data_IF_736861486571
#
_entry.id   IF_736861486571
#
_cell.length_a   1.000
_cell.length_b   1.000
_cell.length_c   1.000
_cell.angle_alpha   90.00
_cell.angle_beta   90.00
_cell.angle_gamma   90.00
#
_symmetry.space_group_name_H-M   'P 1'
#
loop_
_entity.id
_entity.type
_entity.pdbx_description
1 polymer ?
#
# COMPACT_ATOMS: atom_id res chain seq x y z
N UNK A 1 -51.62 -5.24 -16.71
CA UNK A 1 -50.50 -6.89 -16.63
C UNK A 1 -49.54 -7.17 -17.63
N UNK A 2 -49.48 -6.44 -18.69
CA UNK A 2 -48.46 -6.37 -19.69
C UNK A 2 -47.22 -5.99 -19.32
N UNK A 3 -47.08 -4.65 -18.08
CA UNK A 3 -45.76 -4.19 -17.59
C UNK A 3 -45.04 -4.99 -16.52
N UNK A 4 -46.21 -5.71 -15.59
CA UNK A 4 -45.68 -6.54 -15.04
C UNK A 4 -45.09 -7.64 -15.14
N UNK A 5 -45.83 -8.25 -16.73
CA UNK A 5 -45.20 -9.27 -17.16
C UNK A 5 -43.67 -9.80 -18.05
N UNK A 6 -43.69 -7.64 -18.92
CA UNK A 6 -42.08 -7.53 -18.85
C UNK A 6 -41.24 -7.32 -17.80
N UNK A 7 -41.70 -6.87 -16.55
CA UNK A 7 -40.82 -6.63 -15.08
C UNK A 7 -40.62 -8.23 -14.93
N UNK A 8 -41.44 -8.78 -14.67
CA UNK A 8 -40.89 -10.31 -14.42
C UNK A 8 -40.10 -11.25 -15.41
N UNK A 9 -40.56 -11.10 -16.63
CA UNK A 9 -39.62 -11.76 -17.71
C UNK A 9 -38.22 -10.76 -17.41
N UNK A 10 -37.86 -9.72 -17.31
CA UNK A 10 -36.64 -8.68 -17.26
C UNK A 10 -35.96 -9.08 -15.82
N UNK A 11 -36.18 -9.87 -14.68
CA UNK A 11 -35.87 -10.32 -13.46
C UNK A 11 -35.70 -11.66 -13.85
N UNK A 12 -36.52 -12.40 -14.55
CA UNK A 12 -36.19 -14.04 -14.70
C UNK A 12 -34.69 -13.76 -15.52
N UNK A 13 -34.32 -13.37 -16.24
CA UNK A 13 -33.18 -13.17 -16.76
C UNK A 13 -31.73 -13.05 -16.04
N UNK A 14 -31.85 -12.88 -14.96
CA UNK A 14 -30.67 -12.30 -14.05
C UNK A 14 -29.97 -13.69 -13.60
N UNK A 15 -31.00 -14.79 -12.81
CA UNK A 15 -30.92 -15.82 -12.56
C UNK A 15 -30.15 -16.91 -13.70
N UNK A 16 -29.87 -16.76 -14.79
CA UNK A 16 -29.67 -17.84 -15.82
C UNK A 16 -28.05 -17.37 -16.28
N UNK A 17 -27.18 -16.97 -15.30
CA UNK A 17 -25.63 -17.09 -15.50
C UNK A 17 -25.46 -17.55 -13.89
N UNK A 18 -24.72 -18.59 -13.72
CA UNK A 18 -23.94 -19.68 -12.81
C UNK A 18 -22.34 -18.42 -12.94
N UNK A 19 -22.35 -17.50 -12.09
CA UNK A 19 -21.02 -17.24 -11.32
C UNK A 19 -19.97 -18.73 -10.91
N UNK A 20 -19.91 -18.83 -12.09
CA UNK A 20 -18.56 -20.10 -11.06
C UNK A 20 -17.11 -19.62 -11.15
N UNK A 21 -16.91 -18.81 -9.67
CA UNK A 21 -15.68 -18.22 -9.27
C UNK A 21 -14.59 -20.15 -9.42
N UNK A 22 -14.27 -20.10 -10.28
CA UNK A 22 -13.15 -20.99 -10.66
C UNK A 22 -11.56 -20.64 -9.65
N UNK A 23 -11.70 -20.70 -8.56
CA UNK A 23 -10.23 -20.52 -8.18
C UNK A 23 -9.13 -21.09 -9.09
N UNK A 24 -8.63 -21.18 -10.33
CA UNK A 24 -7.43 -21.50 -10.53
C UNK A 24 -6.32 -21.77 -9.31
N UNK A 25 -5.96 -23.14 -9.35
CA UNK A 25 -5.03 -23.34 -8.59
C UNK A 25 -3.51 -22.86 -8.91
N UNK A 26 -3.57 -21.99 -8.15
CA UNK A 26 -1.89 -21.32 -8.42
C UNK A 26 -1.18 -22.25 -8.69
N UNK A 27 -0.53 -22.58 -9.78
CA UNK A 27 0.38 -23.99 -9.68
C UNK A 27 1.58 -22.93 -8.46
N UNK A 28 2.24 -24.41 -7.85
CA UNK A 28 2.53 -24.34 -6.08
C UNK A 28 3.83 -23.45 -6.26
N UNK A 29 2.81 -21.91 -5.89
CA UNK A 29 4.01 -20.95 -5.57
C UNK A 29 4.98 -21.51 -4.93
N UNK A 30 6.53 -21.74 -5.76
CA UNK A 30 7.32 -22.00 -4.96
C UNK A 30 7.86 -21.14 -4.12
N UNK A 31 7.32 -21.84 -2.78
CA UNK A 31 7.89 -21.22 -1.44
C UNK A 31 9.54 -21.03 -1.38
N UNK A 32 9.87 -19.75 -2.04
CA UNK A 32 10.54 -18.83 -1.54
C UNK A 32 10.49 -18.08 -0.57
N UNK A 33 10.56 -18.84 0.23
CA UNK A 33 10.43 -17.86 2.02
C UNK A 33 12.40 -17.75 1.99
N UNK A 34 12.11 -16.18 2.72
CA UNK A 34 12.32 -14.98 1.65
C UNK A 34 13.44 -14.65 1.75
N UNK A 35 14.01 -14.56 0.29
CA UNK A 35 15.06 -13.65 -0.27
C UNK A 35 14.86 -12.26 0.43
N UNK A 36 15.16 -11.58 1.32
CA UNK A 36 15.63 -10.54 1.81
C UNK A 36 15.38 -9.07 1.05
N UNK A 37 14.08 -8.63 1.04
CA UNK A 37 13.84 -7.20 0.07
C UNK A 37 15.30 -6.45 -0.17
N UNK A 38 16.08 -7.10 -0.83
CA UNK A 38 17.67 -6.55 -1.46
C UNK A 38 16.71 -4.80 -1.34
N UNK A 39 16.60 -3.83 -0.62
CA UNK A 39 16.38 -3.34 -0.48
C UNK A 39 17.62 -2.26 -1.62
N UNK A 40 16.81 -1.85 -3.05
CA UNK A 40 17.57 -1.21 -4.28
C UNK A 40 17.88 -0.07 -3.94
N UNK A 41 19.75 -0.42 -4.41
CA UNK A 41 20.29 0.45 -3.42
C UNK A 41 20.61 2.28 -4.15
N UNK A 42 19.43 2.26 -4.27
CA UNK A 42 18.46 3.86 -4.89
C UNK A 42 17.31 3.73 -3.57
N UNK A 43 17.18 3.12 -3.17
CA UNK A 43 15.96 3.24 -2.47
C UNK A 43 17.05 3.30 -1.02
N UNK A 44 17.92 2.54 -1.00
CA UNK A 44 18.75 2.95 0.30
C UNK A 44 19.52 4.17 0.44
N UNK A 45 20.41 4.92 -0.57
CA UNK A 45 20.62 5.96 -0.50
C UNK A 45 19.58 6.99 -0.25
N UNK A 46 18.09 6.66 -0.43
CA UNK A 46 17.13 7.79 -0.34
C UNK A 46 16.54 7.68 1.09
N UNK A 47 16.58 6.32 1.63
CA UNK A 47 16.77 6.20 3.45
C UNK A 47 17.99 7.14 4.41
N UNK A 48 19.39 6.28 3.43
CA UNK A 48 20.23 7.43 4.18
C UNK A 48 20.41 8.97 4.34
N UNK A 49 19.74 9.66 3.12
CA UNK A 49 19.46 11.23 3.24
C UNK A 49 17.82 11.27 4.06
N UNK A 50 17.24 10.88 4.50
CA UNK A 50 15.84 10.67 5.63
C UNK A 50 16.78 10.94 6.86
N UNK A 51 17.63 9.82 7.16
CA UNK A 51 18.62 9.62 8.32
C UNK A 51 19.59 11.15 8.80
N UNK A 52 19.88 11.42 7.50
CA UNK A 52 21.05 12.95 7.40
C UNK A 52 19.47 14.03 8.07
N UNK A 53 18.67 14.12 7.21
CA UNK A 53 17.59 15.21 7.56
C UNK A 53 17.22 15.17 9.15
N UNK A 54 17.10 13.64 9.35
CA UNK A 54 16.40 13.70 10.88
C UNK A 54 17.41 13.76 11.94
N UNK A 55 18.97 13.88 11.23
CA UNK A 55 19.44 13.94 12.16
C UNK A 55 20.28 15.24 12.74
N UNK A 56 19.70 16.28 11.40
CA UNK A 56 19.87 17.39 11.62
C UNK A 56 19.19 18.28 12.57
N UNK A 57 20.71 18.86 13.12
CA UNK A 57 19.35 20.59 13.80
C UNK A 57 18.65 21.39 13.14
N UNK A 58 17.31 21.29 13.24
CA UNK A 58 16.57 22.12 12.90
C UNK A 58 16.19 23.55 13.36
N UNK A 59 16.73 23.50 14.71
CA UNK A 59 16.99 24.58 15.64
C UNK A 59 16.37 26.25 14.66
N UNK A 60 17.53 26.50 13.94
CA UNK A 60 18.39 27.78 13.24
C UNK A 60 17.80 28.03 12.20
N UNK A 61 16.91 26.56 11.24
CA UNK A 61 16.48 26.78 10.44
C UNK A 61 15.37 27.46 10.51
N UNK A 62 15.05 28.53 9.13
CA UNK A 62 13.88 29.91 8.71
C UNK A 62 12.73 28.53 8.39
N UNK A 63 11.30 29.00 8.64
CA UNK A 63 10.28 28.35 8.50
C UNK A 63 10.27 28.00 6.69
N UNK A 64 10.93 28.61 5.82
CA UNK A 64 10.63 28.40 4.55
C UNK A 64 11.68 27.08 4.33
N UNK A 65 13.29 26.58 4.47
CA UNK A 65 14.31 25.84 4.86
C UNK A 65 13.60 24.69 5.44
N UNK A 66 12.48 24.87 6.61
CA UNK A 66 11.95 23.34 7.40
C UNK A 66 10.76 23.36 6.31
N UNK A 67 10.27 23.98 5.60
CA UNK A 67 8.97 23.57 4.68
C UNK A 67 9.67 22.79 3.61
N UNK A 68 11.00 23.01 2.90
CA UNK A 68 11.87 22.42 1.74
C UNK A 68 12.17 20.90 2.35
N UNK A 69 13.03 20.98 3.35
CA UNK A 69 13.01 19.46 3.84
C UNK A 69 11.56 18.38 4.39
N UNK A 70 10.68 19.14 4.65
CA UNK A 70 9.38 18.74 4.61
C UNK A 70 8.76 18.24 3.45
N UNK A 71 9.39 18.94 2.10
CA UNK A 71 9.05 18.65 0.71
C UNK A 71 9.86 17.62 0.24
N UNK A 72 11.17 17.67 0.77
CA UNK A 72 11.97 16.36 0.07
C UNK A 72 11.70 14.94 0.77
N UNK A 73 11.53 14.78 1.94
CA UNK A 73 10.97 13.83 2.82
C UNK A 73 9.60 13.44 2.41
N UNK A 74 8.57 14.06 1.63
CA UNK A 74 7.90 13.40 1.17
C UNK A 74 7.67 13.12 0.01
N UNK A 75 8.63 13.46 -0.81
CA UNK A 75 9.31 13.28 -2.14
C UNK A 75 10.07 11.84 -2.22
N UNK A 76 11.20 11.38 -1.14
CA UNK A 76 11.73 10.19 -0.74
C UNK A 76 10.56 9.20 -0.51
N UNK A 77 9.73 9.78 0.09
CA UNK A 77 8.69 8.50 0.95
C UNK A 77 7.79 8.36 -0.66
N UNK A 78 7.33 9.09 -1.26
CA UNK A 78 6.83 8.65 -2.59
C UNK A 78 7.27 7.93 -3.57
N UNK A 79 8.97 7.97 -3.45
CA UNK A 79 9.61 7.63 -4.15
C UNK A 79 9.66 5.82 -3.99
N UNK A 80 10.47 5.90 -2.81
CA UNK A 80 9.90 4.56 -2.31
C UNK A 80 9.20 3.93 -2.00
N UNK A 81 7.67 4.01 -1.91
CA UNK A 81 6.33 3.60 -1.90
C UNK A 81 6.04 3.12 -3.83
N UNK A 82 6.75 3.88 -4.41
CA UNK A 82 6.79 3.63 -5.71
C UNK A 82 7.41 2.80 -6.82
N UNK A 83 8.35 2.44 -5.89
CA UNK A 83 8.95 1.47 -6.16
C UNK A 83 9.07 -0.23 -5.84
N UNK A 84 7.74 -0.34 -5.68
CA UNK A 84 7.00 -1.58 -5.84
C UNK A 84 7.69 -2.50 -5.25
N UNK A 85 8.00 -3.17 -3.94
CA UNK A 85 8.25 -4.35 -3.57
C UNK A 85 8.23 -4.34 -1.76
N UNK A 86 6.90 -4.86 -1.21
CA UNK A 86 7.14 -4.73 0.23
C UNK A 86 6.17 -3.69 0.96
N UNK A 87 5.72 -3.94 1.66
CA UNK A 87 4.25 -2.83 2.65
C UNK A 87 5.33 -2.10 3.84
N UNK A 88 6.13 -1.02 3.13
CA UNK A 88 6.77 -0.36 3.89
C UNK A 88 5.75 0.52 5.52
N UNK A 89 5.73 -0.32 6.72
CA UNK A 89 4.73 0.10 7.75
C UNK A 89 5.52 1.40 8.46
N UNK A 90 5.31 2.51 8.30
CA UNK A 90 5.54 3.72 9.11
C UNK A 90 5.50 2.89 10.79
N UNK A 91 6.37 3.08 11.61
CA UNK A 91 6.59 3.31 12.98
C UNK A 91 5.24 3.12 13.44
N UNK A 92 4.81 4.31 13.38
CA UNK A 92 2.87 4.43 13.83
C UNK A 92 2.00 3.84 13.22
N UNK A 93 2.10 3.09 11.95
CA UNK A 93 0.96 2.61 11.51
C UNK A 93 1.67 0.87 11.99
N UNK A 94 2.40 0.26 12.46
CA UNK A 94 2.96 -0.67 13.40
C UNK A 94 2.28 -0.58 14.51
N UNK A 95 2.53 0.26 15.21
CA UNK A 95 1.66 0.70 16.69
C UNK A 95 -0.28 0.58 16.01
N UNK A 96 -0.45 0.91 15.53
CA UNK A 96 -2.21 0.95 15.18
C UNK A 96 -2.43 -0.37 14.62
N UNK A 97 -1.30 -0.99 13.80
CA UNK A 97 -1.74 -2.54 13.23
C UNK A 97 -2.01 -3.54 14.71
N UNK A 98 -0.82 -2.90 15.70
CA UNK A 98 -0.54 -4.12 16.88
C UNK A 98 -2.03 -4.18 18.16
N UNK A 99 -2.42 -2.29 17.78
CA UNK A 99 -3.51 -2.26 19.12
C UNK A 99 -4.74 -3.25 18.27
N UNK A 100 -5.23 -2.93 16.60
CA UNK A 100 -6.42 -3.77 16.31
C UNK A 100 -5.71 -5.23 16.48
N UNK A 101 -4.78 -5.79 16.38
CA UNK A 101 -4.73 -7.22 16.76
C UNK A 101 -5.42 -7.50 18.46
N UNK A 102 -4.95 -6.42 19.48
CA UNK A 102 -5.44 -6.80 20.53
C UNK A 102 -6.74 -6.65 20.99
N UNK A 103 -7.47 -5.70 20.30
CA UNK A 103 -8.77 -5.25 20.43
C UNK A 103 -9.81 -6.15 19.76
N UNK A 104 -9.67 -7.35 18.53
CA UNK A 104 -10.39 -7.99 18.10
C UNK A 104 -10.16 -9.47 18.25
#
# INVERSE_FOLDING_TARGET
MKKSLILLLMMATFVAFPNTVMATEKAPMHTTTPAAPEIPAEVKVMLNRLEEIKAMDKSTLSSSEKKELRKEVRKIKKDVRASGNGLYISSGAIIIILLLIIIL
#
